data_IF_073115393310
#
_entry.id   IF_073115393310
#
_cell.length_a   1.000
_cell.length_b   1.000
_cell.length_c   1.000
_cell.angle_alpha   90.00
_cell.angle_beta   90.00
_cell.angle_gamma   90.00
#
_symmetry.space_group_name_H-M   'P 1'
#
loop_
_entity.id
_entity.type
_entity.pdbx_description
1 polymer ?
#
# COMPACT_ATOMS: atom_id res chain seq x y z
N UNK A 1 13.86 1.04 -17.41
CA UNK A 1 13.00 2.10 -17.22
C UNK A 1 11.52 1.59 -16.98
N UNK A 2 10.80 0.10 -17.14
CA UNK A 2 10.27 0.11 -16.52
C UNK A 2 9.33 0.47 -14.78
N UNK A 3 10.38 0.21 -14.21
CA UNK A 3 9.86 0.46 -13.17
C UNK A 3 9.73 2.39 -12.37
N UNK A 4 10.57 3.25 -13.35
CA UNK A 4 9.75 4.76 -13.17
C UNK A 4 8.49 5.10 -13.68
N UNK A 5 8.40 4.33 -14.09
CA UNK A 5 6.48 4.17 -14.67
C UNK A 5 5.61 4.35 -14.07
N UNK A 6 5.97 2.89 -13.73
CA UNK A 6 5.31 2.42 -12.03
C UNK A 6 5.11 2.99 -11.34
N UNK A 7 6.67 3.44 -10.65
CA UNK A 7 6.36 4.66 -9.36
C UNK A 7 5.91 5.93 -9.97
N UNK A 8 5.84 6.67 -10.91
CA UNK A 8 5.05 7.90 -11.48
C UNK A 8 3.83 7.77 -11.42
N UNK A 9 2.96 6.43 -11.79
CA UNK A 9 2.08 6.22 -11.99
C UNK A 9 1.30 6.23 -10.50
N UNK A 10 1.93 5.11 -9.70
CA UNK A 10 1.70 5.17 -8.35
C UNK A 10 1.42 6.80 -7.50
N UNK A 11 2.40 7.51 -7.82
CA UNK A 11 2.86 8.72 -6.79
C UNK A 11 0.86 9.70 -7.53
N UNK A 12 1.08 9.65 -8.58
CA UNK A 12 -0.12 10.36 -9.55
C UNK A 12 -1.57 9.83 -8.85
N UNK A 13 -1.85 8.14 -9.02
CA UNK A 13 -3.11 7.89 -8.18
C UNK A 13 -2.76 7.87 -6.43
N UNK A 14 -2.18 8.08 -5.87
CA UNK A 14 -2.00 8.31 -4.47
C UNK A 14 -2.43 10.28 -4.37
N UNK A 15 -1.69 10.82 -5.09
CA UNK A 15 -1.90 12.61 -5.09
C UNK A 15 -3.74 12.75 -5.48
N UNK A 16 -4.30 11.42 -5.78
CA UNK A 16 -5.59 11.65 -6.83
C UNK A 16 -5.63 12.54 -8.19
N UNK A 17 -4.80 12.04 -8.59
CA UNK A 17 -4.44 12.74 -10.02
C UNK A 17 -5.16 11.84 -11.12
N UNK A 18 -4.56 10.55 -11.04
CA UNK A 18 -5.22 9.67 -11.79
C UNK A 18 -6.18 8.65 -10.89
N UNK A 19 -7.02 8.04 -11.30
CA UNK A 19 -7.61 6.24 -11.43
C UNK A 19 -6.63 5.40 -11.20
N UNK A 20 -7.03 4.59 -10.60
CA UNK A 20 -6.21 3.25 -10.31
C UNK A 20 -6.11 2.67 -12.06
N UNK A 21 -7.18 2.57 -12.41
CA UNK A 21 -7.06 1.96 -14.07
C UNK A 21 -6.20 3.03 -15.13
N UNK A 22 -6.27 4.47 -14.75
CA UNK A 22 -5.28 5.50 -15.64
C UNK A 22 -3.99 5.10 -15.19
N UNK A 23 -3.93 4.73 -13.89
CA UNK A 23 -1.74 4.48 -13.42
C UNK A 23 -1.78 3.21 -13.76
N UNK A 24 -2.67 1.88 -13.74
CA UNK A 24 -2.50 0.72 -14.35
C UNK A 24 -2.18 1.05 -15.69
N UNK A 25 -2.49 1.41 -16.58
CA UNK A 25 -2.18 1.75 -17.92
C UNK A 25 -0.85 2.29 -18.10
N UNK A 26 -0.58 3.56 -17.30
CA UNK A 26 0.44 4.05 -17.68
C UNK A 26 1.55 3.30 -17.33
N UNK A 27 1.51 2.35 -16.39
CA UNK A 27 2.56 1.43 -15.56
C UNK A 27 2.48 0.30 -16.58
N UNK A 28 1.59 0.00 -17.72
CA UNK A 28 1.28 -1.24 -18.28
C UNK A 28 1.49 -2.41 -17.55
N UNK A 29 0.53 -2.36 -16.72
CA UNK A 29 0.00 -3.09 -15.27
C UNK A 29 -1.49 -3.47 -15.62
N UNK A 30 -2.00 -4.31 -14.80
CA UNK A 30 -3.18 -4.67 -14.58
C UNK A 30 -3.41 -3.79 -13.36
N UNK A 31 -4.81 -3.63 -13.17
CA UNK A 31 -5.40 -2.70 -12.09
C UNK A 31 -4.95 -3.46 -11.06
N UNK A 32 -5.51 -4.78 -11.02
CA UNK A 32 -4.93 -5.61 -9.87
C UNK A 32 -3.70 -5.65 -9.79
N UNK A 33 -2.75 -5.52 -10.51
CA UNK A 33 -1.44 -5.51 -10.00
C UNK A 33 -0.98 -4.14 -9.62
N UNK A 34 -1.67 -3.09 -10.11
CA UNK A 34 -1.31 -2.07 -8.81
C UNK A 34 -2.00 -1.88 -8.26
N UNK A 35 -3.11 -2.14 -7.60
CA UNK A 35 -4.26 -1.98 -6.45
C UNK A 35 -2.96 -2.73 -5.71
N UNK A 36 -2.43 -4.30 -5.83
CA UNK A 36 -1.51 -4.77 -5.23
C UNK A 36 -0.36 -4.41 -4.48
N UNK A 37 0.41 -3.24 -5.25
CA UNK A 37 1.33 -2.58 -5.40
C UNK A 37 0.94 -0.92 -3.98
N UNK A 38 0.02 -0.69 -4.45
CA UNK A 38 -0.19 0.70 -3.54
C UNK A 38 -1.49 0.53 -2.34
N UNK A 39 -1.79 -1.04 -1.69
CA UNK A 39 -2.58 -1.72 -0.90
C UNK A 39 -1.35 -1.34 -0.43
N UNK A 40 -2.28 -0.62 1.18
CA UNK A 40 -1.14 -0.80 2.25
C UNK A 40 -0.52 -2.30 2.67
N UNK A 41 0.84 -2.04 2.56
CA UNK A 41 1.14 -3.04 3.60
C UNK A 41 0.57 -3.14 4.90
N UNK A 42 -0.58 -3.72 4.64
CA UNK A 42 -1.31 -3.83 6.20
C UNK A 42 -0.18 -4.96 6.91
N UNK A 43 0.04 -4.46 7.61
CA UNK A 43 0.25 -5.11 8.86
C UNK A 43 0.54 -6.49 9.10
N UNK A 44 1.59 -7.00 9.13
CA UNK A 44 1.98 -7.88 9.85
C UNK A 44 1.30 -8.63 10.93
N UNK A 45 -0.05 -9.62 11.18
CA UNK A 45 -1.01 -9.61 11.97
C UNK A 45 -0.17 -10.12 13.14
N UNK A 46 0.96 -10.47 13.66
CA UNK A 46 1.69 -10.56 14.56
C UNK A 46 2.13 -9.19 15.66
N UNK A 47 1.72 -8.02 15.41
CA UNK A 47 1.50 -7.16 16.30
C UNK A 47 0.36 -7.61 17.38
N UNK A 48 0.55 -8.85 18.22
CA UNK A 48 0.55 -9.46 19.18
C UNK A 48 0.23 -8.40 20.18
N UNK A 49 -0.55 -7.20 20.06
CA UNK A 49 -1.09 -6.73 21.09
C UNK A 49 -0.26 -6.69 22.62
N UNK A 50 0.70 -6.14 23.14
CA UNK A 50 0.73 -5.93 24.26
C UNK A 50 -0.35 -6.66 25.31
N UNK A 51 0.37 -8.13 25.56
CA UNK A 51 -0.72 -8.84 26.51
C UNK A 51 -0.23 -8.90 28.37
N UNK A 52 0.64 -7.70 28.97
CA UNK A 52 0.86 -7.75 30.12
C UNK A 52 0.77 -6.35 30.54
N UNK A 53 -0.83 -6.66 31.31
CA UNK A 53 -1.35 -5.96 32.51
C UNK A 53 0.27 -5.36 33.42
N UNK A 54 -0.37 -4.30 33.88
CA UNK A 54 0.96 -3.77 35.21
C UNK A 54 -0.29 -4.30 36.29
N UNK A 55 -0.16 -5.62 36.91
CA UNK A 55 -0.48 -5.64 37.61
C UNK A 55 0.42 -4.87 39.18
N UNK A 56 -0.27 -3.91 39.01
CA UNK A 56 -0.13 -2.71 40.67
C UNK A 56 -0.24 -4.16 41.57
N UNK A 57 0.80 -3.47 42.50
CA UNK A 57 1.16 -4.29 43.93
C UNK A 57 -0.09 -4.06 45.09
N UNK A 58 -0.41 -4.95 45.74
CA UNK A 58 -0.76 -5.20 47.31
C UNK A 58 0.24 -6.09 48.24
#
# INVERSE_FOLDING_TARGET
MRSHAVQTATTLYEAGTLTLEQAAKQAGLSTEQLAAQVAPRDVDPSDDVDGETPVVAD
#
